data_IF_664524374883
#
_entry.id   IF_664524374883
#
_cell.length_a   1.000
_cell.length_b   1.000
_cell.length_c   1.000
_cell.angle_alpha   90.00
_cell.angle_beta   90.00
_cell.angle_gamma   90.00
#
_symmetry.space_group_name_H-M   'P 1'
#
loop_
_entity.id
_entity.type
_entity.pdbx_description
1 polymer ?
#
# COMPACT_ATOMS: atom_id res chain seq x y z
N UNK A 1 -24.15 82.55 -5.49
CA UNK A 1 -23.84 83.36 -6.28
C UNK A 1 -23.15 82.33 -7.65
N UNK A 2 -23.72 82.39 -8.57
CA UNK A 2 -23.67 82.87 -10.29
C UNK A 2 -22.54 82.36 -10.79
N UNK A 3 -22.50 81.91 -11.64
CA UNK A 3 -23.10 82.19 -13.00
C UNK A 3 -23.28 81.25 -14.11
N UNK A 4 -24.13 81.91 -14.96
CA UNK A 4 -24.71 80.94 -16.47
C UNK A 4 -23.92 80.98 -17.33
N UNK A 5 -24.39 80.00 -18.23
CA UNK A 5 -24.48 80.21 -20.02
C UNK A 5 -24.25 79.19 -20.74
N UNK A 6 -25.18 78.24 -21.34
CA UNK A 6 -25.72 78.65 -22.87
C UNK A 6 -24.82 78.14 -23.59
N UNK A 7 -25.62 77.49 -24.61
CA UNK A 7 -25.59 76.81 -26.34
C UNK A 7 -24.41 76.67 -26.71
N UNK A 8 -24.38 76.05 -27.85
CA UNK A 8 -23.83 75.77 -29.05
C UNK A 8 -24.48 74.45 -29.94
N UNK A 9 -25.44 74.83 -30.66
CA UNK A 9 -25.76 73.92 -31.85
C UNK A 9 -24.63 72.99 -32.78
N UNK A 10 -24.60 71.71 -33.50
CA UNK A 10 -23.76 71.44 -34.34
C UNK A 10 -24.05 69.87 -34.40
N UNK A 11 -25.02 69.46 -35.55
CA UNK A 11 -25.58 68.29 -36.29
C UNK A 11 -24.44 67.87 -37.30
N UNK A 12 -23.88 67.01 -37.30
CA UNK A 12 -23.52 65.79 -38.68
C UNK A 12 -23.58 64.79 -38.43
N UNK A 13 -24.97 63.98 -39.42
CA UNK A 13 -24.88 62.88 -39.78
C UNK A 13 -23.47 62.41 -40.62
N UNK A 14 -22.96 61.17 -40.07
CA UNK A 14 -21.95 60.29 -40.34
C UNK A 14 -22.62 58.61 -40.34
N UNK A 15 -23.19 58.28 -41.15
CA UNK A 15 -22.92 56.83 -41.23
C UNK A 15 -22.15 56.42 -41.62
N UNK A 16 -21.79 55.70 -40.35
CA UNK A 16 -20.98 54.67 -39.93
C UNK A 16 -21.59 53.25 -39.62
N UNK A 17 -21.36 52.48 -40.79
CA UNK A 17 -21.99 50.87 -40.38
C UNK A 17 -20.40 50.09 -39.33
N UNK A 18 -21.31 50.11 -37.93
CA UNK A 18 -20.76 49.40 -36.96
C UNK A 18 -20.77 48.01 -37.50
N UNK A 19 -19.44 47.41 -38.07
CA UNK A 19 -19.31 45.85 -37.93
C UNK A 19 -18.99 45.70 -36.11
N UNK A 20 -19.85 45.30 -35.76
CA UNK A 20 -19.89 44.34 -34.48
C UNK A 20 -19.10 42.84 -34.90
N UNK A 21 -18.04 42.97 -35.09
CA UNK A 21 -17.16 42.04 -34.56
C UNK A 21 -17.28 40.95 -33.62
N UNK A 22 -18.60 40.11 -33.31
CA UNK A 22 -18.84 39.61 -32.37
C UNK A 22 -17.74 38.33 -32.12
N UNK A 23 -16.46 39.03 -30.97
CA UNK A 23 -15.34 37.96 -30.29
C UNK A 23 -16.32 36.71 -29.44
N UNK A 24 -16.54 35.52 -30.40
CA UNK A 24 -17.02 33.99 -29.45
C UNK A 24 -16.09 33.82 -28.73
N UNK A 25 -16.02 34.65 -27.55
CA UNK A 25 -14.91 33.91 -26.64
C UNK A 25 -15.03 32.25 -26.57
N UNK A 26 -14.03 31.82 -27.39
CA UNK A 26 -14.42 30.03 -26.84
C UNK A 26 -14.53 29.60 -25.22
N UNK A 27 -15.30 29.12 -24.76
CA UNK A 27 -15.42 28.93 -23.29
C UNK A 27 -14.44 27.51 -23.40
N UNK A 28 -13.63 27.74 -22.68
CA UNK A 28 -12.43 26.88 -22.08
C UNK A 28 -12.98 25.33 -22.05
N UNK A 29 -12.64 24.37 -22.65
CA UNK A 29 -12.89 23.09 -22.24
C UNK A 29 -13.05 22.63 -20.98
N UNK A 30 -14.15 22.55 -20.84
CA UNK A 30 -13.74 21.77 -19.03
C UNK A 30 -13.46 20.72 -18.82
N UNK A 31 -12.23 21.11 -17.93
CA UNK A 31 -11.24 20.19 -17.19
C UNK A 31 -12.22 19.14 -16.75
N UNK A 32 -12.12 18.06 -17.38
CA UNK A 32 -12.64 16.70 -16.44
C UNK A 32 -12.63 16.50 -15.16
N UNK A 33 -13.37 16.98 -14.38
CA UNK A 33 -13.24 17.11 -12.68
C UNK A 33 -12.50 15.87 -12.37
N UNK A 34 -11.68 15.84 -11.95
CA UNK A 34 -11.05 14.34 -11.54
C UNK A 34 -11.71 13.79 -10.86
N UNK A 35 -12.26 12.55 -11.06
CA UNK A 35 -13.15 11.25 -10.45
C UNK A 35 -11.95 11.31 -9.33
N UNK A 36 -13.14 11.78 -7.79
CA UNK A 36 -12.40 11.36 -6.41
C UNK A 36 -12.10 10.12 -6.59
N UNK A 37 -11.34 9.39 -5.81
CA UNK A 37 -11.04 8.15 -5.81
C UNK A 37 -11.87 7.68 -4.62
N UNK A 38 -12.72 6.91 -4.03
CA UNK A 38 -13.09 5.71 -3.10
C UNK A 38 -12.06 4.59 -2.76
N UNK A 39 -11.09 4.42 -2.05
CA UNK A 39 -10.36 3.46 -1.83
C UNK A 39 -10.47 2.56 -0.99
N UNK A 40 -11.36 1.13 -0.97
CA UNK A 40 -11.07 0.53 0.31
C UNK A 40 -10.44 -0.92 0.36
N UNK A 41 -9.83 -1.13 1.47
CA UNK A 41 -8.77 -1.72 2.07
C UNK A 41 -9.38 -2.80 2.55
N UNK A 42 -8.65 -4.65 2.17
CA UNK A 42 -9.39 -5.95 2.06
C UNK A 42 -8.44 -6.62 3.23
N UNK A 43 -8.14 -6.66 4.55
CA UNK A 43 -7.46 -7.04 5.34
C UNK A 43 -7.40 -8.72 5.25
N UNK A 44 -6.55 -9.54 5.19
CA UNK A 44 -6.10 -10.85 4.59
C UNK A 44 -6.83 -11.45 5.39
N UNK A 45 -6.33 -11.18 6.95
CA UNK A 45 -6.54 -12.31 7.76
C UNK A 45 -7.93 -12.03 8.91
N UNK A 46 -8.56 -10.98 8.94
CA UNK A 46 -9.80 -9.95 8.91
C UNK A 46 -10.97 -10.85 8.11
N UNK A 47 -10.40 -11.31 6.97
CA UNK A 47 -11.50 -11.68 5.94
C UNK A 47 -11.23 -12.98 5.22
N UNK A 48 -10.30 -13.51 5.84
CA UNK A 48 -9.75 -14.94 5.41
C UNK A 48 -10.77 -15.99 4.73
N UNK A 49 -11.47 -16.13 5.63
CA UNK A 49 -12.45 -17.56 4.98
C UNK A 49 -13.21 -16.61 4.24
N UNK A 50 -13.71 -15.58 4.46
CA UNK A 50 -14.72 -15.30 2.87
C UNK A 50 -13.82 -14.53 1.95
N UNK A 51 -12.38 -14.54 2.08
CA UNK A 51 -12.11 -14.66 0.51
C UNK A 51 -11.96 -16.10 0.33
N UNK A 52 -11.97 -17.20 0.82
CA UNK A 52 -12.26 -19.05 0.04
C UNK A 52 -13.16 -19.29 -0.14
N UNK A 53 -13.98 -17.99 -0.87
CA UNK A 53 -15.42 -18.42 -1.74
C UNK A 53 -15.56 -17.56 -2.93
N UNK A 54 -15.71 -18.09 -4.33
CA UNK A 54 -15.64 -16.90 -5.39
C UNK A 54 -17.14 -16.16 -5.30
N UNK A 55 -17.92 -16.90 -4.97
CA UNK A 55 -19.24 -16.04 -4.45
C UNK A 55 -19.39 -14.97 -3.57
N UNK A 56 -18.62 -15.15 -2.47
CA UNK A 56 -18.23 -14.81 -0.76
C UNK A 56 -17.52 -13.32 -1.94
N UNK A 57 -16.55 -13.45 -2.58
CA UNK A 57 -15.51 -12.27 -2.93
C UNK A 57 -16.63 -11.58 -4.25
N UNK A 58 -17.45 -12.01 -4.74
CA UNK A 58 -18.12 -11.41 -5.47
C UNK A 58 -18.89 -10.41 -5.03
N UNK A 59 -19.80 -10.94 -4.20
CA UNK A 59 -20.76 -10.44 -3.21
C UNK A 59 -19.88 -9.06 -2.58
N UNK A 60 -18.90 -9.29 -1.99
CA UNK A 60 -18.34 -8.38 -1.05
C UNK A 60 -17.29 -6.54 -2.40
N UNK A 61 -17.25 -7.33 -3.50
CA UNK A 61 -17.03 -6.48 -4.83
C UNK A 61 -18.02 -5.76 -5.49
N UNK A 62 -19.69 -6.42 -5.30
CA UNK A 62 -20.51 -5.49 -5.51
C UNK A 62 -21.21 -4.72 -4.37
N UNK A 63 -20.83 -5.32 -3.36
CA UNK A 63 -21.73 -4.12 -2.17
C UNK A 63 -20.55 -3.16 -2.47
N UNK A 64 -19.20 -3.47 -2.38
CA UNK A 64 -18.75 -2.03 -2.55
C UNK A 64 -18.78 -1.18 -3.40
N UNK A 65 -18.71 -1.51 -4.99
CA UNK A 65 -19.17 -0.82 -5.89
C UNK A 65 -20.85 -0.24 -5.27
N UNK A 66 -21.68 -0.36 -5.14
CA UNK A 66 -23.13 -0.14 -4.86
C UNK A 66 -22.84 0.85 -3.52
N UNK A 67 -22.06 1.06 -3.11
CA UNK A 67 -21.33 1.71 -2.14
C UNK A 67 -20.33 3.10 -2.53
N UNK A 68 -20.58 3.15 -3.53
CA UNK A 68 -19.58 4.22 -4.39
C UNK A 68 -18.14 3.94 -4.21
N UNK A 69 -17.31 2.81 -3.79
CA UNK A 69 -16.11 2.13 -3.95
C UNK A 69 -15.68 2.49 -5.54
N UNK A 70 -14.50 2.97 -5.84
CA UNK A 70 -14.16 3.56 -7.13
C UNK A 70 -12.75 1.50 -7.38
N UNK A 71 -12.34 1.80 -6.09
CA UNK A 71 -11.04 1.01 -6.15
C UNK A 71 -11.06 0.03 -4.77
N UNK A 72 -10.80 -0.97 -5.25
CA UNK A 72 -10.19 -2.43 -4.08
C UNK A 72 -8.64 -2.56 -3.83
N UNK A 73 -8.12 -2.43 -2.57
CA UNK A 73 -7.18 -2.88 -2.27
C UNK A 73 -7.29 -4.60 -1.50
N UNK A 74 -6.14 -4.71 -2.34
CA UNK A 74 -6.45 -6.96 -1.32
C UNK A 74 -4.72 -6.71 -0.78
N UNK A 75 -4.99 -6.78 0.77
CA UNK A 75 -3.81 -7.61 1.28
C UNK A 75 -3.26 -8.81 0.78
N UNK A 76 -2.43 -8.82 -0.01
CA UNK A 76 -1.77 -10.06 -0.75
C UNK A 76 -0.81 -10.97 0.06
N UNK A 77 -0.10 -9.75 1.00
CA UNK A 77 1.01 -10.42 2.21
C UNK A 77 0.75 -9.73 3.18
N UNK A 78 -0.06 -10.48 4.08
CA UNK A 78 -0.65 -9.94 5.70
C UNK A 78 0.83 -10.42 6.46
N UNK A 79 0.33 -9.77 7.46
CA UNK A 79 1.42 -9.71 8.72
C UNK A 79 1.97 -11.04 9.32
N UNK A 80 1.41 -11.93 8.54
CA UNK A 80 2.23 -12.99 9.10
C UNK A 80 3.20 -13.71 7.91
N UNK A 81 3.74 -12.89 6.60
CA UNK A 81 4.88 -12.61 5.57
C UNK A 81 4.49 -14.03 4.73
N UNK A 82 3.30 -14.62 4.71
CA UNK A 82 2.79 -15.29 3.83
C UNK A 82 2.17 -14.82 2.66
N UNK A 83 2.11 -15.70 1.76
CA UNK A 83 1.49 -14.70 0.70
C UNK A 83 -0.40 -15.14 0.64
N UNK A 84 -1.36 -14.45 -0.77
CA UNK A 84 -2.14 -14.77 -1.03
C UNK A 84 -2.60 -15.13 -1.75
N UNK A 85 -1.36 -15.78 -3.09
CA UNK A 85 -1.35 -16.40 -4.29
C UNK A 85 -0.30 -17.40 -4.51
N UNK A 86 -0.76 -18.21 -5.34
CA UNK A 86 0.25 -19.48 -5.86
C UNK A 86 1.64 -19.35 -6.39
N UNK A 87 2.83 -18.71 -5.17
CA UNK A 87 3.75 -17.96 -4.99
C UNK A 87 5.00 -19.26 -5.42
N UNK A 88 6.10 -19.17 -6.23
CA UNK A 88 7.31 -19.58 -6.08
C UNK A 88 8.13 -19.55 -5.07
N UNK A 89 8.30 -18.44 -4.89
CA UNK A 89 8.72 -17.90 -3.81
C UNK A 89 8.81 -17.82 -2.32
N UNK A 90 7.65 -17.55 -1.89
CA UNK A 90 7.04 -17.08 -0.55
C UNK A 90 5.95 -18.17 -0.41
N UNK A 91 5.92 -18.52 0.92
CA UNK A 91 4.66 -19.73 1.01
C UNK A 91 3.59 -19.02 1.03
N UNK A 92 2.62 -19.49 0.75
CA UNK A 92 0.93 -19.54 0.46
C UNK A 92 0.58 -19.64 1.98
N UNK A 93 -0.36 -18.46 2.04
CA UNK A 93 -1.23 -18.85 3.00
C UNK A 93 -2.17 -19.85 2.66
N UNK A 94 -2.70 -21.09 2.62
CA UNK A 94 -3.63 -21.90 2.68
C UNK A 94 -5.08 -22.21 3.34
N UNK A 95 -4.30 -22.10 4.67
CA UNK A 95 -5.11 -21.74 6.06
C UNK A 95 -4.93 -20.66 7.05
N UNK A 96 -5.82 -20.42 7.74
CA UNK A 96 -5.41 -18.97 8.63
C UNK A 96 -6.88 -19.60 9.83
N UNK A 97 -7.08 -19.44 11.08
CA UNK A 97 -7.22 -19.78 12.10
C UNK A 97 -6.97 -18.05 13.03
N UNK A 98 -7.44 -17.54 13.72
CA UNK A 98 -7.61 -16.60 14.66
C UNK A 98 -9.40 -16.33 15.28
N UNK A 99 -9.16 -16.56 16.51
CA UNK A 99 -10.45 -16.03 16.81
C UNK A 99 -11.90 -16.51 16.51
N UNK A 100 -12.43 -15.64 15.95
CA UNK A 100 -13.92 -16.01 15.13
C UNK A 100 -13.39 -16.43 13.61
N UNK A 101 -12.50 -15.89 12.96
CA UNK A 101 -11.73 -16.27 11.57
C UNK A 101 -10.85 -17.56 11.63
N UNK A 102 -11.98 -18.42 10.69
CA UNK A 102 -11.64 -19.77 10.58
C UNK A 102 -11.50 -20.18 8.90
N UNK A 103 -10.84 -20.43 8.10
CA UNK A 103 -10.67 -20.59 6.32
C UNK A 103 -9.60 -21.53 6.14
N UNK A 104 -10.49 -22.56 5.03
CA UNK A 104 -9.38 -23.23 4.64
C UNK A 104 -9.31 -22.60 2.77
N UNK A 105 -8.06 -22.45 2.45
CA UNK A 105 -8.59 -21.83 0.47
C UNK A 105 -8.27 -23.43 0.10
N UNK A 106 -9.13 -23.50 -1.21
CA UNK A 106 -9.05 -24.40 -2.10
C UNK A 106 -8.02 -23.99 -3.41
N UNK A 107 -6.73 -24.63 -3.26
CA UNK A 107 -5.60 -24.17 -4.04
C UNK A 107 -5.89 -25.00 -5.38
N UNK A 108 -6.93 -25.29 -6.07
CA UNK A 108 -7.39 -25.07 -7.20
C UNK A 108 -7.79 -24.02 -8.24
N UNK A 109 -8.24 -23.11 -7.67
CA UNK A 109 -8.17 -21.71 -8.35
C UNK A 109 -7.30 -20.53 -7.75
N UNK A 110 -7.07 -19.75 -8.08
CA UNK A 110 -6.14 -18.34 -7.80
C UNK A 110 -6.97 -17.39 -7.35
N UNK A 111 -6.67 -16.89 -5.91
CA UNK A 111 -7.83 -16.06 -5.15
C UNK A 111 -7.52 -14.51 -5.66
N UNK A 112 -6.00 -14.40 -6.04
CA UNK A 112 -6.02 -12.91 -6.53
C UNK A 112 -6.12 -12.69 -8.06
N UNK A 113 -6.02 -13.65 -9.13
CA UNK A 113 -6.81 -13.52 -10.25
C UNK A 113 -8.30 -13.59 -10.30
N UNK A 114 -8.79 -14.02 -9.51
CA UNK A 114 -10.67 -13.76 -9.31
C UNK A 114 -10.91 -12.41 -8.85
N UNK A 115 -10.00 -11.87 -8.05
CA UNK A 115 -10.25 -10.66 -7.23
C UNK A 115 -9.98 -9.75 -8.51
N UNK A 116 -9.03 -9.59 -9.49
CA UNK A 116 -8.95 -8.84 -10.40
C UNK A 116 -9.88 -9.00 -11.38
N UNK A 117 -10.18 -9.73 -12.11
CA UNK A 117 -11.32 -10.53 -13.17
C UNK A 117 -12.56 -9.95 -12.51
N UNK A 118 -13.37 -10.41 -11.16
CA UNK A 118 -14.13 -10.14 -10.61
C UNK A 118 -14.68 -8.60 -10.72
N UNK A 119 -13.66 -7.39 -10.08
CA UNK A 119 -13.35 -6.21 -9.78
C UNK A 119 -13.33 -5.71 -10.87
N UNK A 120 -12.78 -6.01 -12.46
CA UNK A 120 -12.69 -5.30 -13.52
C UNK A 120 -13.96 -5.69 -14.60
N UNK A 121 -14.44 -6.81 -13.96
CA UNK A 121 -15.77 -6.93 -14.89
C UNK A 121 -16.83 -6.13 -14.05
N UNK A 122 -16.64 -5.65 -12.63
CA UNK A 122 -17.76 -4.82 -11.49
C UNK A 122 -17.00 -3.71 -11.98
N UNK A 123 -16.11 -3.21 -12.74
CA UNK A 123 -15.75 -1.70 -12.69
C UNK A 123 -15.18 -1.24 -11.79
N UNK A 124 -14.00 -2.02 -10.98
CA UNK A 124 -13.57 -1.75 -10.01
C UNK A 124 -12.15 -1.60 -10.33
N UNK A 125 -11.45 -0.54 -9.99
CA UNK A 125 -9.62 -0.54 -9.39
C UNK A 125 -9.39 -1.79 -9.01
N UNK A 126 -8.91 -2.49 -9.11
CA UNK A 126 -7.90 -3.85 -8.09
C UNK A 126 -6.61 -3.57 -7.87
N UNK A 127 -5.93 -3.25 -6.64
CA UNK A 127 -4.89 -3.24 -6.44
C UNK A 127 -4.53 -4.09 -5.03
N UNK A 128 -3.22 -4.60 -4.94
CA UNK A 128 -2.62 -5.37 -4.20
C UNK A 128 -1.70 -4.75 -3.11
N UNK A 129 -1.93 -5.00 -1.50
CA UNK A 129 -0.95 -4.27 -0.96
C UNK A 129 -0.17 -5.79 -0.46
N UNK A 130 1.09 -5.00 -0.13
CA UNK A 130 2.31 -5.95 0.59
C UNK A 130 2.46 -5.41 1.73
N UNK A 131 2.88 -5.92 3.18
CA UNK A 131 3.36 -5.76 4.20
C UNK A 131 4.94 -6.42 4.04
N UNK A 132 5.62 -5.05 3.68
CA UNK A 132 7.09 -5.78 3.09
C UNK A 132 8.13 -6.25 3.57
N UNK A 133 8.39 -5.52 4.57
CA UNK A 133 9.05 -5.63 5.80
C UNK A 133 8.35 -6.85 7.25
N UNK A 134 7.94 -7.65 6.43
CA UNK A 134 6.83 -8.38 7.32
C UNK A 134 6.96 -9.75 6.96
N UNK A 135 7.86 -10.74 7.79
CA UNK A 135 7.66 -11.94 7.55
C UNK A 135 7.31 -13.24 8.79
N UNK A 136 6.67 -12.58 9.94
CA UNK A 136 5.64 -13.21 10.96
C UNK A 136 5.03 -13.37 11.72
N UNK A 137 4.18 -13.78 12.42
CA UNK A 137 3.16 -13.42 13.51
C UNK A 137 3.51 -13.97 15.15
N UNK A 138 3.95 -13.26 15.82
CA UNK A 138 4.50 -13.49 16.98
C UNK A 138 3.62 -14.20 17.85
N UNK A 139 2.13 -13.97 17.54
CA UNK A 139 1.22 -14.37 18.55
C UNK A 139 1.41 -15.94 18.32
N UNK A 140 1.16 -16.19 17.18
CA UNK A 140 1.12 -17.65 16.32
C UNK A 140 2.54 -18.38 16.17
N UNK A 141 3.88 -17.94 16.73
CA UNK A 141 5.16 -17.97 16.07
C UNK A 141 5.36 -18.78 14.74
N UNK A 142 4.35 -18.30 13.31
CA UNK A 142 4.10 -18.84 12.12
C UNK A 142 5.39 -17.51 11.22
N UNK A 143 5.33 -18.14 9.93
CA UNK A 143 5.90 -17.24 9.15
C UNK A 143 7.81 -17.95 8.98
N UNK A 144 8.09 -17.23 8.01
CA UNK A 144 9.44 -17.80 7.57
C UNK A 144 10.73 -17.18 8.46
N UNK A 145 10.22 -16.58 9.29
CA UNK A 145 11.33 -15.88 10.42
C UNK A 145 11.22 -16.99 11.56
N UNK A 146 10.70 -17.87 11.88
CA UNK A 146 9.97 -19.07 13.06
C UNK A 146 10.45 -20.10 12.83
N UNK A 147 9.91 -20.53 10.93
CA UNK A 147 10.10 -22.03 10.12
C UNK A 147 11.32 -21.80 9.85
N UNK A 148 11.83 -21.40 9.17
CA UNK A 148 13.30 -21.51 8.24
C UNK A 148 14.54 -21.16 9.03
N UNK A 149 15.42 -21.10 9.35
CA UNK A 149 16.41 -21.58 9.98
C UNK A 149 17.40 -20.72 9.80
N UNK A 150 17.66 -20.46 7.97
CA UNK A 150 18.32 -19.78 7.18
C UNK A 150 17.67 -18.34 7.11
N UNK A 151 16.82 -17.79 7.91
CA UNK A 151 15.86 -16.59 7.54
C UNK A 151 15.91 -16.20 9.35
N UNK A 152 16.23 -16.64 10.26
CA UNK A 152 15.77 -16.50 11.52
C UNK A 152 16.57 -15.19 12.21
N UNK A 153 17.79 -15.28 11.40
CA UNK A 153 18.52 -14.00 11.79
C UNK A 153 18.42 -12.61 10.97
N UNK A 154 17.14 -12.71 9.88
CA UNK A 154 16.69 -11.44 9.32
C UNK A 154 15.83 -10.78 10.19
N UNK A 155 15.39 -11.21 11.51
CA UNK A 155 14.57 -10.52 12.40
C UNK A 155 15.03 -8.99 13.31
N UNK A 156 14.09 -8.08 12.91
CA UNK A 156 14.72 -6.97 14.10
C UNK A 156 15.15 -7.58 15.19
N UNK A 157 16.15 -6.93 15.74
CA UNK A 157 16.65 -6.73 16.94
C UNK A 157 16.59 -5.40 17.46
N UNK A 158 15.40 -5.09 18.57
CA UNK A 158 15.22 -3.67 19.50
C UNK A 158 16.07 -3.49 20.33
N UNK A 159 16.18 -2.38 20.76
CA UNK A 159 17.23 -1.87 22.00
C UNK A 159 15.87 -1.29 22.79
N UNK A 160 15.97 -2.59 23.97
CA UNK A 160 14.79 -2.28 25.01
C UNK A 160 15.00 -1.86 26.36
N UNK A 161 14.53 -1.38 27.33
CA UNK A 161 14.35 -1.17 28.88
C UNK A 161 15.83 -2.76 29.39
N UNK A 162 14.87 -3.36 28.92
CA UNK A 162 15.77 -4.99 28.99
C UNK A 162 16.98 -5.17 28.71
N UNK A 163 17.49 -4.63 27.24
CA UNK A 163 18.66 -4.79 26.69
C UNK A 163 18.27 -4.99 24.89
N UNK A 164 19.19 -5.94 24.39
CA UNK A 164 19.05 -6.16 23.01
C UNK A 164 17.59 -6.90 22.85
N UNK A 165 16.24 -7.09 22.15
CA UNK A 165 15.47 -8.02 22.28
C UNK A 165 15.16 -8.56 20.79
N UNK A 166 15.49 -9.53 20.13
CA UNK A 166 14.85 -10.10 19.32
C UNK A 166 13.42 -10.11 18.91
N UNK A 167 12.64 -9.45 17.59
CA UNK A 167 11.09 -8.96 17.97
C UNK A 167 10.25 -10.41 17.63
N UNK A 168 10.76 -11.96 17.55
CA UNK A 168 10.21 -12.92 17.55
C UNK A 168 9.75 -13.18 19.42
N UNK A 169 10.30 -12.72 19.64
CA UNK A 169 10.34 -13.14 21.45
C UNK A 169 9.42 -11.92 22.12
N UNK A 170 8.58 -10.89 21.51
CA UNK A 170 8.18 -9.31 21.76
C UNK A 170 6.76 -9.79 21.30
N UNK A 171 6.10 -10.89 22.33
CA UNK A 171 4.60 -11.03 22.18
C UNK A 171 4.04 -9.63 22.66
N UNK A 172 4.28 -8.59 22.70
CA UNK A 172 3.23 -7.50 21.99
C UNK A 172 2.98 -6.99 21.01
N UNK A 173 3.76 -7.07 20.21
CA UNK A 173 3.70 -6.73 19.10
C UNK A 173 3.80 -8.10 18.51
N UNK A 174 2.24 -8.00 17.23
CA UNK A 174 1.87 -8.95 16.39
C UNK A 174 2.92 -9.31 15.45
N UNK A 175 3.28 -8.55 14.63
CA UNK A 175 4.37 -8.43 13.48
C UNK A 175 5.78 -8.92 13.82
N UNK A 176 5.75 -9.77 13.41
CA UNK A 176 7.83 -10.18 13.11
C UNK A 176 8.48 -9.04 12.32
N UNK A 177 8.47 -7.93 12.28
CA UNK A 177 9.44 -7.72 11.19
C UNK A 177 10.87 -7.69 11.14
N UNK A 178 11.31 -7.48 9.70
CA UNK A 178 12.48 -7.57 9.38
C UNK A 178 13.60 -6.71 9.34
N UNK A 179 14.60 -6.74 9.78
CA UNK A 179 15.69 -5.74 9.35
C UNK A 179 15.72 -5.45 7.76
N UNK A 180 15.36 -4.07 7.50
CA UNK A 180 15.33 -3.84 6.17
C UNK A 180 16.48 -3.41 5.89
N UNK A 181 17.69 -3.28 6.68
CA UNK A 181 18.89 -2.84 5.88
C UNK A 181 19.82 -4.30 5.26
N UNK A 182 19.30 -5.04 5.89
CA UNK A 182 19.84 -6.72 5.31
C UNK A 182 19.44 -6.90 3.70
N UNK A 183 21.17 -7.24 3.00
CA UNK A 183 21.06 -7.13 1.40
C UNK A 183 19.76 -8.71 0.89
N UNK A 184 19.85 -9.52 2.03
CA UNK A 184 19.26 -10.63 1.11
C UNK A 184 17.98 -10.61 1.87
N UNK A 185 17.78 -9.98 3.15
CA UNK A 185 16.12 -9.65 3.08
C UNK A 185 15.40 -8.35 1.91
N UNK A 186 16.35 -7.53 1.60
CA UNK A 186 16.39 -6.76 0.72
C UNK A 186 15.71 -7.63 -0.75
N UNK A 187 16.64 -8.63 -1.07
CA UNK A 187 17.01 -9.27 -2.29
C UNK A 187 15.53 -10.11 -2.30
N UNK A 188 15.07 -11.10 -1.00
CA UNK A 188 13.83 -11.17 -0.88
C UNK A 188 12.10 -11.14 -1.13
N UNK A 189 12.17 -9.89 -0.94
CA UNK A 189 11.19 -9.15 -0.60
C UNK A 189 11.25 -8.38 -2.25
N UNK A 190 12.01 -8.09 -2.71
CA UNK A 190 12.14 -7.53 -3.99
C UNK A 190 11.67 -8.69 -4.83
N UNK A 191 12.27 -9.89 -4.36
CA UNK A 191 11.44 -11.03 -5.52
C UNK A 191 10.40 -11.30 -5.40
N UNK A 192 9.72 -11.21 -4.33
CA UNK A 192 7.92 -11.48 -4.25
C UNK A 192 7.12 -10.13 -5.07
N UNK A 193 8.01 -8.99 -5.22
CA UNK A 193 7.03 -7.84 -5.55
C UNK A 193 7.73 -8.12 -6.96
N UNK A 194 8.66 -8.29 -7.35
CA UNK A 194 8.97 -8.88 -8.95
C UNK A 194 7.89 -9.91 -9.66
N UNK A 195 7.62 -11.64 -8.63
CA UNK A 195 6.92 -12.26 -9.12
C UNK A 195 5.33 -11.97 -8.91
N UNK A 196 4.60 -10.93 -7.74
CA UNK A 196 3.81 -10.37 -7.86
C UNK A 196 3.14 -9.72 -9.39
N UNK A 197 4.03 -8.38 -9.76
CA UNK A 197 4.10 -7.78 -10.66
C UNK A 197 3.77 -8.85 -12.10
N UNK A 198 4.46 -10.01 -12.00
CA UNK A 198 4.90 -10.67 -13.33
C UNK A 198 3.39 -11.88 -13.30
N UNK A 199 3.00 -12.23 -12.25
CA UNK A 199 2.16 -12.80 -11.81
C UNK A 199 0.74 -12.36 -12.54
N UNK A 200 0.39 -10.78 -12.58
CA UNK A 200 -0.59 -10.28 -12.06
C UNK A 200 -0.23 -8.84 -12.73
N UNK A 201 -0.35 -9.18 -14.25
CA UNK A 201 -0.14 -7.45 -15.11
C UNK A 201 -1.18 -6.34 -15.42
N UNK A 202 -2.24 -7.18 -14.68
CA UNK A 202 -3.22 -6.68 -14.95
C UNK A 202 -4.09 -5.75 -13.75
N UNK A 203 -3.11 -5.89 -12.11
CA UNK A 203 -3.22 -5.12 -11.01
C UNK A 203 -3.34 -3.63 -11.66
N UNK A 204 -4.20 -2.81 -11.33
CA UNK A 204 -4.07 -1.71 -10.97
C UNK A 204 -3.02 -0.70 -10.66
N UNK A 205 -2.84 -1.29 -9.73
CA UNK A 205 -1.30 -0.64 -8.81
C UNK A 205 -1.21 -1.77 -7.93
N UNK A 206 0.14 -1.46 -7.53
CA UNK A 206 0.87 -2.00 -6.28
C UNK A 206 1.22 -1.09 -4.40
N UNK A 207 0.47 -1.06 -3.69
CA UNK A 207 0.72 -0.57 -2.55
C UNK A 207 1.71 -1.01 -1.62
N UNK A 208 2.32 -0.64 -1.16
CA UNK A 208 4.11 -0.90 0.04
C UNK A 208 3.87 -0.59 1.10
N UNK A 209 3.23 -1.54 1.94
CA UNK A 209 2.75 -1.52 3.22
C UNK A 209 3.99 -1.51 3.77
N UNK A 210 4.34 -0.83 5.24
CA UNK A 210 5.59 -1.53 5.91
C UNK A 210 7.01 -1.56 5.76
N UNK A 211 7.06 -0.48 4.51
CA UNK A 211 8.56 -0.15 4.13
C UNK A 211 9.06 0.64 5.26
N UNK A 212 9.84 0.11 6.17
CA UNK A 212 9.81 0.70 7.17
C UNK A 212 10.39 -0.15 8.22
N UNK A 213 11.46 0.36 9.36
CA UNK A 213 12.36 -0.12 10.61
C UNK A 213 10.83 -0.44 11.77
N UNK A 214 10.59 -1.19 12.23
CA UNK A 214 9.51 -1.80 13.15
C UNK A 214 9.50 -0.59 14.30
N UNK A 215 10.42 -0.18 14.89
CA UNK A 215 10.03 1.29 15.29
C UNK A 215 11.31 2.26 15.76
N UNK A 216 11.22 3.13 16.36
CA UNK A 216 13.21 3.84 16.61
C UNK A 216 13.85 3.29 17.57
N UNK A 217 12.89 2.18 18.41
CA UNK A 217 14.39 1.17 18.94
C UNK A 217 14.59 -0.11 18.14
N UNK A 218 14.47 0.14 16.80
CA UNK A 218 15.25 -0.76 15.94
C UNK A 218 15.64 -0.37 14.50
N UNK A 219 16.53 -0.71 14.14
CA UNK A 219 16.97 -2.03 14.24
C UNK A 219 18.56 -1.82 14.97
N UNK A 220 18.63 -2.93 15.60
CA UNK A 220 20.06 -2.59 16.71
C UNK A 220 21.18 -4.24 16.41
N UNK A 221 20.79 -4.93 15.64
CA UNK A 221 22.01 -6.16 15.02
C UNK A 221 22.84 -5.42 14.70
N UNK A 222 23.91 -6.55 15.31
CA UNK A 222 25.79 -5.94 14.94
C UNK A 222 25.38 -5.97 13.57
N UNK A 223 24.52 -6.16 12.28
CA UNK A 223 24.70 -5.80 10.99
C UNK A 223 24.00 -4.44 10.87
N UNK A 224 23.29 -3.64 11.51
CA UNK A 224 22.71 -2.84 11.26
C UNK A 224 23.97 -1.76 11.78
N UNK A 225 24.77 -2.32 13.09
CA UNK A 225 26.17 -1.47 13.51
C UNK A 225 26.69 -0.83 12.83
N UNK A 226 27.46 -2.31 11.80
CA UNK A 226 28.37 -2.25 10.99
C UNK A 226 27.88 -1.25 9.88
N UNK A 227 26.75 -1.66 8.90
CA UNK A 227 26.20 -0.44 8.27
C UNK A 227 26.50 0.91 8.59
N UNK A 228 25.77 1.31 10.22
CA UNK A 228 26.09 2.46 10.82
C UNK A 228 27.40 3.08 10.92
N UNK A 229 28.38 2.17 11.25
CA UNK A 229 29.70 2.24 11.64
C UNK A 229 30.47 3.17 10.38
N UNK A 230 29.89 1.99 9.05
CA UNK A 230 30.56 2.05 8.03
C UNK A 230 30.28 3.69 7.19
N UNK A 231 28.84 3.86 7.21
CA UNK A 231 28.01 4.91 6.86
C UNK A 231 28.94 6.24 7.24
N UNK A 232 28.98 6.56 8.88
CA UNK A 232 29.66 7.15 9.71
C UNK A 232 31.02 7.62 9.66
N UNK A 233 31.99 6.47 8.91
CA UNK A 233 33.07 6.44 8.88
C UNK A 233 34.01 6.39 10.83
N UNK A 234 32.77 6.16 11.62
CA UNK A 234 33.50 6.14 13.11
C UNK A 234 32.86 4.61 13.65
N UNK A 235 34.07 4.14 14.35
CA UNK A 235 33.17 2.98 15.55
C UNK A 235 32.77 3.52 16.65
N UNK A 236 31.30 2.68 16.99
CA UNK A 236 30.40 2.93 18.25
C UNK A 236 31.39 2.30 19.40
N UNK A 237 32.31 3.19 20.12
CA UNK A 237 32.91 2.17 21.36
C UNK A 237 31.47 1.44 22.40
N UNK A 238 31.05 2.30 22.81
CA UNK A 238 29.67 1.78 23.13
C UNK A 238 28.21 1.70 22.42
N UNK A 239 28.38 0.53 21.92
CA UNK A 239 26.82 0.85 21.40
C UNK A 239 25.66 0.00 22.11
N UNK A 240 24.53 0.45 22.21
CA UNK A 240 24.34 1.59 21.14
C UNK A 240 24.03 2.57 22.45
N UNK A 241 24.55 2.98 23.63
CA UNK A 241 25.06 4.29 24.37
C UNK A 241 25.29 5.69 23.59
N UNK A 242 26.00 5.30 22.61
CA UNK A 242 27.15 6.16 21.90
C UNK A 242 26.32 6.84 20.97
N UNK A 243 25.49 6.50 20.04
CA UNK A 243 24.77 6.98 18.76
C UNK A 243 23.62 8.02 19.24
#
# INVERSE_FOLDING_TARGET
>A
MTKFSSILKGTLLGSGAFFMAACTVAKPAAEKEKAQKAILWFDATANFHRFTFKDSITYYLQQSKDAGVTDVVIDVKPITGEVLYPSKIAPQMLEWKSGRESGKKDPSWDMLSYFIEEGHRLGLGVHASTNVFVAGHNFFDRGVVYEDKFKEHWQTISFLPEGFVPITKQKKKYSAMLNPALPDVQAYELSILKELTALYPKLDGIILDRVRYDAITADFSDASRQLFEAYTGKKIANWPADI
#
